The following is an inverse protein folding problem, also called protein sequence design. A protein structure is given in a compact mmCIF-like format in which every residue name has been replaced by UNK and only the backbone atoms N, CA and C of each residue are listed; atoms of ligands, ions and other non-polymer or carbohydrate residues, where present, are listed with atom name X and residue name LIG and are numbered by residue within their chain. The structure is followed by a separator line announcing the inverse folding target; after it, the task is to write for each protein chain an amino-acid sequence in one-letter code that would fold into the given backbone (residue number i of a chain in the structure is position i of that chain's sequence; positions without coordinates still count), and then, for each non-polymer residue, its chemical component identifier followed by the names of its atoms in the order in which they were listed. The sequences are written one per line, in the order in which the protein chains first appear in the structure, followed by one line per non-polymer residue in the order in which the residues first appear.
data_IF_524704235014
#
_entry.id   IF_524704235014
#
_cell.length_a   1.000
_cell.length_b   1.000
_cell.length_c   1.000
_cell.angle_alpha   90.00
_cell.angle_beta   90.00
_cell.angle_gamma   90.00
#
_symmetry.space_group_name_H-M   'P 1'
#
loop_
_entity.id
_entity.type
_entity.pdbx_description
1 polymer ?
#
# COMPACT_ATOMS: atom_id res chain seq x y z
N UNK A 1 -20.80 -7.01 -24.37
CA UNK A 1 -20.42 -7.91 -23.10
C UNK A 1 -19.20 -7.30 -22.50
N UNK A 2 -19.30 -6.53 -21.49
CA UNK A 2 -18.07 -5.73 -20.58
C UNK A 2 -17.08 -6.08 -20.04
N UNK A 3 -16.90 -7.60 -19.61
CA UNK A 3 -16.25 -8.00 -18.82
C UNK A 3 -15.56 -9.69 -19.50
N UNK A 4 -15.13 -9.41 -20.56
CA UNK A 4 -14.27 -10.71 -21.58
C UNK A 4 -12.80 -9.98 -21.22
N UNK A 5 -12.18 -9.43 -20.12
CA UNK A 5 -10.75 -9.82 -19.71
C UNK A 5 -10.50 -11.54 -19.84
N UNK A 6 -9.89 -11.82 -20.41
CA UNK A 6 -9.14 -12.84 -20.92
C UNK A 6 -7.79 -12.73 -19.78
N UNK A 7 -7.93 -13.74 -18.47
CA UNK A 7 -7.45 -13.68 -17.12
C UNK A 7 -5.94 -13.75 -17.61
N UNK A 8 -4.66 -13.32 -17.23
CA UNK A 8 -3.79 -13.78 -17.64
C UNK A 8 -3.50 -15.03 -16.88
N UNK A 9 -2.83 -15.75 -17.50
CA UNK A 9 -2.48 -17.39 -16.99
C UNK A 9 -1.93 -17.21 -15.37
N UNK A 10 -2.44 -18.85 -15.13
CA UNK A 10 -2.07 -18.51 -13.32
C UNK A 10 -0.28 -18.09 -13.02
N UNK A 11 0.10 -17.46 -12.67
CA UNK A 11 0.95 -17.55 -11.48
C UNK A 11 0.32 -18.10 -10.28
N UNK A 12 0.76 -19.88 -10.76
CA UNK A 12 0.37 -20.75 -9.42
C UNK A 12 1.34 -19.67 -8.33
N UNK A 13 0.22 -19.57 -7.13
CA UNK A 13 1.32 -19.16 -6.33
C UNK A 13 2.51 -20.21 -5.51
N UNK A 14 3.05 -20.31 -5.37
CA UNK A 14 4.00 -21.28 -5.23
C UNK A 14 3.93 -21.71 -3.64
N UNK A 15 3.29 -22.47 -3.33
CA UNK A 15 2.73 -23.10 -1.72
C UNK A 15 1.93 -22.28 -0.71
N UNK A 16 0.29 -22.28 -1.45
CA UNK A 16 -0.47 -21.37 -0.84
C UNK A 16 -0.79 -21.64 0.80
N UNK A 17 0.16 -21.29 1.61
CA UNK A 17 0.44 -20.68 2.88
C UNK A 17 1.02 -20.10 3.30
N UNK A 18 1.48 -19.14 4.21
CA UNK A 18 2.34 -17.94 5.19
C UNK A 18 3.67 -18.23 4.61
N UNK A 19 4.00 -16.87 3.97
CA UNK A 19 5.68 -16.73 3.55
C UNK A 19 5.73 -15.70 4.40
N UNK A 20 7.45 -14.88 3.93
CA UNK A 20 8.15 -14.42 4.51
C UNK A 20 7.27 -12.83 4.02
N UNK A 21 6.90 -11.98 4.82
CA UNK A 21 6.34 -10.38 4.73
C UNK A 21 7.48 -9.76 3.89
N UNK A 22 8.89 -9.69 4.27
CA UNK A 22 10.14 -9.27 3.56
C UNK A 22 9.90 -9.31 2.30
N UNK A 23 9.33 -10.62 1.27
CA UNK A 23 9.73 -10.77 0.36
C UNK A 23 9.00 -10.27 -0.61
N UNK A 24 9.54 -8.86 -1.49
CA UNK A 24 8.64 -9.07 -2.49
C UNK A 24 7.45 -9.89 -3.50
N UNK A 25 8.16 -11.02 -4.01
CA UNK A 25 7.55 -11.68 -4.77
C UNK A 25 6.03 -12.45 -3.99
N UNK A 26 6.35 -12.92 -2.71
CA UNK A 26 5.22 -13.21 -1.58
C UNK A 26 4.27 -12.05 -1.43
N UNK A 27 4.61 -10.75 -1.52
CA UNK A 27 3.65 -9.65 -1.28
C UNK A 27 2.68 -9.16 -2.53
N UNK A 28 3.73 -9.64 -3.58
CA UNK A 28 3.16 -9.64 -4.98
C UNK A 28 1.96 -10.38 -4.82
N UNK A 29 2.19 -12.03 -4.85
CA UNK A 29 1.27 -12.51 -4.60
C UNK A 29 -0.03 -12.48 -4.18
N UNK A 30 0.09 -12.06 -2.37
CA UNK A 30 -1.07 -11.27 -1.77
C UNK A 30 -2.13 -11.02 -2.58
N UNK A 31 -1.36 -9.82 -3.17
CA UNK A 31 -2.11 -8.52 -4.09
C UNK A 31 -3.16 -9.51 -4.91
N UNK A 32 -2.21 -10.60 -5.73
CA UNK A 32 -2.85 -11.06 -7.23
C UNK A 32 -4.05 -12.11 -6.16
N UNK A 33 -3.93 -12.54 -4.92
CA UNK A 33 -4.91 -13.12 -4.09
C UNK A 33 -6.18 -12.26 -3.80
N UNK A 34 -5.75 -11.38 -3.22
CA UNK A 34 -7.21 -10.38 -3.18
C UNK A 34 -7.76 -9.78 -4.33
N UNK A 35 -6.98 -9.63 -5.27
CA UNK A 35 -7.86 -9.48 -6.50
C UNK A 35 -8.60 -11.16 -6.88
N UNK A 36 -8.68 -11.73 -6.85
CA UNK A 36 -9.63 -12.89 -6.75
C UNK A 36 -10.29 -13.25 -5.95
N UNK A 37 -10.03 -13.01 -4.20
CA UNK A 37 -11.13 -12.94 -3.58
C UNK A 37 -12.15 -12.43 -3.98
N UNK A 38 -11.63 -11.10 -4.41
CA UNK A 38 -13.18 -9.81 -4.72
C UNK A 38 -13.72 -10.15 -5.74
N UNK A 39 -13.03 -10.82 -6.76
CA UNK A 39 -14.28 -11.33 -8.12
C UNK A 39 -15.12 -12.45 -7.69
N UNK A 40 -14.08 -13.54 -6.64
CA UNK A 40 -14.91 -14.49 -6.18
C UNK A 40 -16.13 -14.22 -5.33
N UNK A 41 -16.00 -13.30 -4.92
CA UNK A 41 -17.66 -12.81 -4.13
C UNK A 41 -18.24 -12.42 -4.89
N UNK A 42 -17.85 -10.90 -5.97
CA UNK A 42 -18.46 -10.54 -7.03
C UNK A 42 -19.59 -11.91 -7.61
N UNK A 43 -18.43 -12.82 -8.23
CA UNK A 43 -19.21 -13.85 -8.80
C UNK A 43 -20.42 -14.77 -7.92
N UNK A 44 -19.73 -14.96 -7.13
CA UNK A 44 -21.07 -15.59 -5.44
C UNK A 44 -22.16 -14.75 -5.78
N UNK A 45 -22.55 -13.65 -5.72
CA UNK A 45 -23.31 -12.57 -5.13
C UNK A 45 -24.04 -12.46 -6.52
N UNK A 46 -23.71 -12.54 -8.07
CA UNK A 46 -24.79 -12.72 -9.19
C UNK A 46 -24.94 -14.20 -9.14
N UNK A 47 -24.57 -14.65 -8.66
CA UNK A 47 -25.19 -16.45 -8.93
C UNK A 47 -26.13 -16.36 -7.20
N UNK A 48 -26.21 -16.02 -6.45
CA UNK A 48 -27.33 -16.19 -5.36
C UNK A 48 -28.24 -15.47 -5.26
N UNK A 49 -28.53 -14.34 -6.50
CA UNK A 49 -29.64 -13.19 -7.18
C UNK A 49 -30.62 -14.06 -8.01
N UNK A 50 -31.63 -13.69 -7.67
CA UNK A 50 -32.96 -14.09 -8.62
C UNK A 50 -32.59 -14.10 -9.83
N UNK A 51 -33.32 -15.73 -10.88
CA UNK A 51 -33.66 -15.53 -12.01
C UNK A 51 -34.23 -14.25 -12.93
N UNK A 52 -34.09 -13.66 -14.05
CA UNK A 52 -35.04 -12.67 -14.81
C UNK A 52 -34.77 -11.14 -13.89
N UNK A 53 -34.36 -11.00 -13.01
CA UNK A 53 -33.91 -9.39 -12.52
C UNK A 53 -32.28 -9.14 -13.05
N UNK A 54 -31.76 -8.53 -14.29
CA UNK A 54 -30.65 -8.52 -14.20
C UNK A 54 -30.47 -7.29 -13.41
N UNK A 55 -30.69 -6.42 -13.27
CA UNK A 55 -30.16 -5.39 -12.53
C UNK A 55 -30.25 -5.42 -10.45
N UNK A 56 -31.10 -6.04 -10.04
CA UNK A 56 -30.83 -6.73 -8.89
C UNK A 56 -29.98 -7.68 -8.65
N UNK A 57 -29.17 -8.41 -10.13
CA UNK A 57 -28.02 -9.34 -10.26
C UNK A 57 -26.61 -8.30 -10.00
N UNK A 58 -26.96 -6.91 -10.90
CA UNK A 58 -25.58 -6.66 -11.01
C UNK A 58 -25.82 -5.46 -9.21
N UNK A 59 -26.70 -5.04 -8.85
CA UNK A 59 -26.42 -4.53 -7.65
C UNK A 59 -26.39 -5.05 -6.49
N UNK A 60 -26.50 -6.81 -6.25
CA UNK A 60 -25.94 -8.05 -5.36
C UNK A 60 -24.23 -7.74 -5.52
N UNK A 61 -23.73 -7.26 -6.98
CA UNK A 61 -22.57 -7.52 -6.91
C UNK A 61 -21.36 -6.69 -7.19
N UNK A 62 -22.46 -5.37 -7.49
CA UNK A 62 -21.39 -4.00 -7.46
C UNK A 62 -20.40 -3.31 -6.76
N UNK A 63 -21.08 -3.94 -5.16
CA UNK A 63 -20.12 -3.68 -4.26
C UNK A 63 -18.46 -4.26 -4.00
N UNK A 64 -18.43 -6.04 -4.01
CA UNK A 64 -17.00 -6.84 -4.31
C UNK A 64 -17.06 -6.56 -5.78
N UNK A 65 -17.22 -6.37 -6.86
CA UNK A 65 -16.87 -5.95 -8.35
C UNK A 65 -15.86 -4.50 -8.61
N UNK A 66 -16.36 -3.72 -7.61
CA UNK A 66 -15.50 -2.62 -7.48
C UNK A 66 -14.60 -2.64 -6.85
N UNK A 67 -14.61 -3.51 -5.77
CA UNK A 67 -13.34 -3.77 -4.92
C UNK A 67 -12.70 -4.84 -5.67
N UNK A 68 -12.55 -5.81 -6.62
CA UNK A 68 -11.71 -6.31 -7.26
C UNK A 68 -11.21 -5.41 -8.22
N UNK A 69 -11.70 -4.67 -8.92
CA UNK A 69 -11.49 -3.72 -10.08
C UNK A 69 -10.37 -3.15 -9.44
N UNK A 70 -10.66 -2.19 -8.09
CA UNK A 70 -9.83 -1.47 -7.50
C UNK A 70 -8.40 -2.84 -6.69
N UNK A 71 -8.61 -3.88 -6.56
CA UNK A 71 -7.45 -4.51 -5.97
C UNK A 71 -6.55 -4.89 -7.61
N UNK A 72 -7.18 -4.85 -8.79
CA UNK A 72 -6.39 -5.25 -10.12
C UNK A 72 -6.07 -3.92 -10.42
N UNK A 73 -6.43 -2.91 -10.16
CA UNK A 73 -5.46 -1.89 -10.41
C UNK A 73 -3.98 -1.57 -9.33
N UNK A 74 -4.39 -1.89 -8.24
CA UNK A 74 -3.36 -1.96 -6.88
C UNK A 74 -2.29 -2.83 -7.47
N UNK A 75 -2.93 -4.17 -7.95
CA UNK A 75 -1.73 -4.92 -8.08
C UNK A 75 -0.96 -4.91 -9.78
N UNK A 76 -1.79 -4.08 -10.29
CA UNK A 76 -0.94 -3.66 -11.58
C UNK A 76 0.32 -2.53 -11.58
N UNK A 77 -0.47 -1.88 -10.03
CA UNK A 77 0.62 -0.71 -9.76
C UNK A 77 1.68 -1.02 -8.97
N UNK A 78 1.74 -2.67 -8.26
CA UNK A 78 2.53 -2.64 -7.65
C UNK A 78 3.70 -3.96 -8.63
N UNK A 79 3.06 -4.75 -9.67
CA UNK A 79 3.81 -4.89 -10.70
C UNK A 79 4.64 -3.91 -11.24
N UNK A 80 4.54 -3.15 -11.71
CA UNK A 80 5.24 -1.56 -12.44
C UNK A 80 6.08 -1.38 -11.56
N UNK A 81 5.48 -0.96 -10.51
CA UNK A 81 6.66 -1.02 -9.27
C UNK A 81 8.00 -1.70 -8.95
N UNK A 82 7.50 -2.98 -9.04
CA UNK A 82 8.57 -4.55 -8.56
C UNK A 82 9.30 -4.58 -9.91
N UNK A 83 9.27 -4.55 -11.32
CA UNK A 83 9.48 -4.24 -12.72
C UNK A 83 10.49 -3.52 -12.52
N UNK A 84 9.98 -1.67 -11.81
CA UNK A 84 11.21 -0.81 -12.10
C UNK A 84 12.16 -0.62 -11.02
N UNK A 85 11.85 -1.32 -9.54
CA UNK A 85 12.80 -1.48 -8.80
C UNK A 85 13.58 -2.81 -9.55
N UNK A 86 13.22 -3.65 -10.16
CA UNK A 86 14.32 -4.92 -10.51
C UNK A 86 15.38 -4.63 -11.50
N UNK A 87 14.65 -3.27 -12.87
CA UNK A 87 15.73 -2.66 -13.59
C UNK A 87 16.60 -2.09 -13.43
N UNK A 88 17.13 -1.62 -11.49
CA UNK A 88 17.93 -0.58 -11.34
C UNK A 88 18.74 -1.39 -10.83
N UNK A 89 20.19 -0.76 -11.37
CA UNK A 89 21.42 -1.17 -10.95
C UNK A 89 21.45 -1.55 -8.98
N UNK A 90 22.13 -2.48 -8.69
CA UNK A 90 22.55 -2.35 -7.07
C UNK A 90 22.89 -1.14 -6.72
N UNK A 91 22.49 -0.82 -5.70
CA UNK A 91 22.54 0.32 -4.92
C UNK A 91 21.85 0.95 -4.32
N UNK A 92 22.09 2.35 -3.57
CA UNK A 92 20.97 2.97 -2.47
C UNK A 92 19.65 3.05 -3.15
N UNK A 93 19.77 3.70 -4.38
CA UNK A 93 18.64 4.03 -5.33
C UNK A 93 17.31 2.91 -4.84
N UNK A 94 18.41 1.94 -5.49
CA UNK A 94 17.20 0.45 -5.43
C UNK A 94 17.02 0.27 -4.16
N UNK A 95 17.62 0.24 -2.69
CA UNK A 95 17.18 -0.59 -1.36
C UNK A 95 16.02 0.72 -1.22
N UNK A 96 16.31 2.10 -1.19
CA UNK A 96 14.99 3.34 -0.92
C UNK A 96 13.79 2.86 -1.64
N UNK A 97 13.87 2.64 -2.91
CA UNK A 97 12.96 2.50 -4.00
C UNK A 97 11.76 1.36 -3.73
N UNK A 98 12.85 0.20 -2.91
CA UNK A 98 12.24 -1.54 -2.89
C UNK A 98 11.80 -1.19 -1.25
N UNK A 99 12.28 -0.13 -0.13
CA UNK A 99 11.68 0.03 1.10
C UNK A 99 10.30 0.60 0.75
N UNK A 100 10.10 1.59 -0.62
CA UNK A 100 8.89 2.30 -0.82
C UNK A 100 7.82 0.90 -1.35
N UNK A 101 8.23 0.43 -2.45
CA UNK A 101 7.80 -1.07 -2.62
C UNK A 101 6.91 -1.73 -1.72
N UNK A 102 7.84 -2.22 -0.69
CA UNK A 102 7.20 -3.02 0.67
C UNK A 102 5.98 -2.47 1.04
N UNK A 103 6.27 -0.93 1.30
CA UNK A 103 5.51 -0.33 2.29
C UNK A 103 4.31 0.03 2.03
N UNK A 104 4.68 0.57 -0.31
CA UNK A 104 3.17 0.12 -0.59
C UNK A 104 2.31 -1.00 -0.35
N UNK A 105 2.60 -2.47 -0.61
CA UNK A 105 2.53 -3.13 -0.61
C UNK A 105 1.80 -4.04 0.71
N UNK A 106 2.63 -3.19 1.65
CA UNK A 106 2.03 -3.94 2.67
C UNK A 106 1.11 -2.62 3.57
N UNK A 107 0.43 -1.43 3.01
CA UNK A 107 -0.18 -0.87 3.54
C UNK A 107 -1.63 -1.91 2.71
N UNK A 108 -1.50 -2.03 1.91
CA UNK A 108 -2.82 -2.42 0.82
C UNK A 108 -2.95 -4.11 1.99
N UNK A 109 -2.10 -4.79 2.17
CA UNK A 109 -2.14 -6.05 2.92
C UNK A 109 -2.93 -5.70 4.32
N UNK A 110 -2.30 -5.00 4.58
CA UNK A 110 -2.73 -4.35 6.46
C UNK A 110 -4.39 -4.02 5.95
N UNK A 111 -4.41 -3.59 5.04
CA UNK A 111 -6.37 -3.24 4.89
C UNK A 111 -7.03 -3.96 4.85
N UNK A 112 -6.58 -5.33 4.01
CA UNK A 112 -7.69 -6.81 3.64
C UNK A 112 -7.04 -7.69 4.64
N UNK A 113 -6.22 -7.50 5.39
CA UNK A 113 -5.47 -8.51 6.34
C UNK A 113 -7.12 -9.78 6.95
N UNK A 114 -7.85 -9.59 6.98
CA UNK A 114 -9.03 -9.62 7.69
C UNK A 114 -9.28 -11.27 6.38
N UNK A 115 -9.42 -11.09 5.09
CA UNK A 115 -9.46 -11.45 4.08
C UNK A 115 -8.35 -12.37 3.53
N UNK A 116 -7.53 -12.36 3.81
CA UNK A 116 -6.21 -13.04 3.80
C UNK A 116 -6.02 -14.28 4.47
N UNK A 117 -6.14 -13.82 5.95
CA UNK A 117 -6.36 -14.41 7.04
C UNK A 117 -7.55 -15.36 6.89
N UNK A 118 -8.24 -14.85 6.25
CA UNK A 118 -9.75 -16.31 6.55
C UNK A 118 -9.44 -17.03 5.14
N UNK A 119 -8.78 -16.78 4.63
CA UNK A 119 -8.76 -17.24 3.17
C UNK A 119 -7.19 -18.29 3.68
N UNK A 120 -6.54 -18.29 4.56
CA UNK A 120 -5.18 -19.11 5.00
C UNK A 120 -4.12 -18.61 4.45
N UNK A 121 -4.15 -17.35 4.00
CA UNK A 121 -2.72 -16.96 3.08
C UNK A 121 -1.90 -16.02 4.00
N UNK A 122 -2.54 -15.56 5.18
CA UNK A 122 -1.20 -15.03 6.43
C UNK A 122 -2.02 -15.64 7.71
N UNK A 123 -1.34 -15.82 8.96
CA UNK A 123 -1.06 -16.05 10.15
C UNK A 123 -1.70 -14.95 10.98
N UNK A 124 -2.73 -15.42 11.66
CA UNK A 124 -2.67 -14.61 12.69
C UNK A 124 -1.22 -13.61 13.87
N UNK A 125 -0.19 -14.28 14.18
CA UNK A 125 1.08 -13.88 14.12
C UNK A 125 0.72 -12.58 12.95
N UNK A 126 1.02 -13.28 11.84
CA UNK A 126 1.98 -12.09 10.80
C UNK A 126 0.73 -10.77 10.70
N UNK A 127 -0.81 -11.47 11.19
CA UNK A 127 -1.48 -9.80 11.10
C UNK A 127 -1.40 -8.98 11.81
N UNK A 128 -1.40 -9.65 13.78
CA UNK A 128 -1.08 -8.72 14.31
C UNK A 128 0.59 -7.92 14.92
N UNK A 129 0.79 -8.40 13.52
CA UNK A 129 2.31 -7.70 13.12
C UNK A 129 2.84 -6.62 12.46
N UNK A 130 1.64 -6.93 11.48
CA UNK A 130 1.23 -6.38 10.21
C UNK A 130 1.66 -4.36 10.85
N UNK A 131 1.22 -4.05 12.05
CA UNK A 131 0.85 -2.69 12.05
C UNK A 131 2.58 -1.89 12.45
N UNK A 132 3.48 -2.65 13.36
CA UNK A 132 4.86 -2.65 13.90
C UNK A 132 5.65 -2.71 12.32
N UNK A 133 5.59 -3.51 11.23
CA UNK A 133 6.01 -3.67 10.45
C UNK A 133 5.65 -2.59 9.24
N UNK A 134 4.52 -2.12 9.62
CA UNK A 134 4.53 -0.59 8.93
C UNK A 134 5.41 0.02 9.35
N UNK A 135 5.29 0.33 10.21
CA UNK A 135 5.76 1.05 11.02
C UNK A 135 6.99 1.57 11.01
N UNK A 136 7.51 0.31 10.96
CA UNK A 136 9.06 -0.37 11.13
C UNK A 136 9.46 0.41 9.83
N UNK A 137 8.87 0.41 8.29
CA UNK A 137 9.31 0.72 7.01
C UNK A 137 9.17 2.20 6.88
N UNK A 138 7.66 2.80 7.51
CA UNK A 138 7.61 4.29 7.46
C UNK A 138 9.17 4.71 8.06
N UNK A 139 9.57 4.70 9.26
CA UNK A 139 10.84 4.80 10.04
C UNK A 139 12.04 4.78 9.03
N UNK A 140 12.15 3.92 8.53
CA UNK A 140 13.34 3.28 7.37
C UNK A 140 12.99 4.67 6.17
N UNK A 141 11.86 4.74 5.81
CA UNK A 141 11.61 5.49 4.36
C UNK A 141 12.10 6.80 5.13
N UNK A 142 11.26 7.27 6.20
CA UNK A 142 11.35 8.64 6.76
C UNK A 142 12.95 9.42 7.19
N UNK A 143 13.80 8.15 7.16
CA UNK A 143 14.95 9.00 7.37
C UNK A 143 15.98 9.45 5.90
N UNK A 144 15.42 8.93 4.91
CA UNK A 144 15.75 9.03 3.56
C UNK A 144 14.61 10.35 2.69
N UNK A 145 13.78 10.65 3.29
CA UNK A 145 12.48 11.31 2.88
C UNK A 145 13.48 13.01 2.13
N UNK A 146 14.25 13.42 2.95
CA UNK A 146 14.77 14.89 1.85
C UNK A 146 14.90 14.28 0.67
N UNK A 147 16.02 13.19 0.68
CA UNK A 147 16.64 12.57 -0.56
C UNK A 147 15.54 12.24 -1.83
N UNK A 148 14.46 11.61 -1.02
CA UNK A 148 13.78 11.15 -2.28
C UNK A 148 12.58 12.32 -3.01
N UNK A 149 12.55 13.23 -2.00
CA UNK A 149 11.86 14.39 -2.41
C UNK A 149 12.58 15.03 -3.05
N UNK A 150 13.91 15.54 -3.03
CA UNK A 150 14.73 16.22 -4.09
C UNK A 150 14.94 15.77 -5.37
N UNK A 151 14.56 14.23 -5.18
CA UNK A 151 15.01 13.60 -6.40
C UNK A 151 13.78 13.39 -7.71
N UNK A 152 13.05 13.96 -7.51
CA UNK A 152 12.12 14.71 -7.95
C UNK A 152 12.23 15.71 -8.71
N UNK A 153 13.39 16.80 -8.56
CA UNK A 153 14.00 17.35 -9.11
C UNK A 153 12.79 18.47 -9.57
N UNK A 154 11.76 19.44 -9.26
CA UNK A 154 11.04 19.96 -9.15
C UNK A 154 11.33 21.50 -8.95
N UNK A 155 10.92 22.53 -10.17
CA UNK A 155 11.75 23.94 -10.21
C UNK A 155 11.04 24.49 -8.95
N UNK A 156 11.86 25.46 -8.29
CA UNK A 156 11.57 26.68 -6.98
C UNK A 156 10.13 26.74 -7.59
N UNK A 157 10.15 27.29 -8.90
CA UNK A 157 9.04 28.56 -9.19
C UNK A 157 7.72 27.67 -9.31
N UNK A 158 7.95 26.37 -9.48
CA UNK A 158 6.69 25.79 -9.32
C UNK A 158 6.19 25.33 -7.91
N UNK A 159 7.19 25.67 -6.87
CA UNK A 159 6.56 25.62 -5.30
C UNK A 159 6.29 26.81 -4.79
N UNK A 160 6.49 27.83 -5.62
CA UNK A 160 6.59 29.04 -4.86
C UNK A 160 5.41 29.57 -4.51
N UNK A 161 4.33 29.42 -5.11
CA UNK A 161 2.77 29.56 -5.08
C UNK A 161 1.98 29.03 -3.86
N UNK A 162 2.92 27.85 -2.81
CA UNK A 162 2.87 27.33 -1.75
C UNK A 162 3.40 27.76 -0.46
N UNK A 163 3.40 28.40 0.45
CA UNK A 163 3.80 28.44 1.31
C UNK A 163 4.49 27.53 2.32
N UNK A 164 3.93 26.45 2.34
CA UNK A 164 4.10 25.44 3.11
C UNK A 164 5.09 24.45 2.28
N UNK A 165 5.85 24.95 1.14
CA UNK A 165 6.83 24.11 0.34
C UNK A 165 8.29 24.96 -0.01
N UNK A 166 7.84 26.16 1.03
CA UNK A 166 9.14 27.12 0.88
C UNK A 166 10.13 26.89 1.77
N UNK A 167 11.50 26.70 1.35
CA UNK A 167 12.28 26.65 2.08
C UNK A 167 12.55 27.04 3.27
N UNK A 168 11.93 28.62 3.34
CA UNK A 168 11.77 29.30 4.16
C UNK A 168 10.72 29.03 5.44
N UNK A 169 9.48 28.14 5.07
CA UNK A 169 8.55 27.95 5.66
C UNK A 169 8.92 27.48 7.15
N UNK A 170 9.38 27.13 7.57
CA UNK A 170 9.93 26.31 8.78
C UNK A 170 10.46 28.11 9.87
N UNK A 171 11.22 28.69 8.81
CA UNK A 171 11.75 29.61 9.88
C UNK A 171 10.72 31.01 10.09
N UNK A 172 9.82 30.96 8.86
CA UNK A 172 8.91 31.69 8.74
C UNK A 172 7.46 31.47 9.76
N UNK A 173 7.72 30.37 9.97
CA UNK A 173 6.20 30.03 10.93
C UNK A 173 6.90 29.06 12.52
N UNK A 174 7.96 28.52 12.40
CA UNK A 174 8.66 27.97 13.32
C UNK A 174 8.87 29.22 14.69
N UNK A 175 8.14 28.79 16.02
CA UNK A 175 8.47 29.33 17.08
C UNK A 175 9.19 29.17 17.77
N UNK A 176 10.78 29.73 17.73
CA UNK A 176 11.86 28.76 18.44
C UNK A 176 11.67 28.89 20.26
N UNK A 177 11.06 29.80 20.33
CA UNK A 177 10.04 29.86 21.76
C UNK A 177 8.81 28.58 22.34
N UNK A 178 8.51 28.68 21.64
CA UNK A 178 7.34 28.01 21.98
C UNK A 178 7.51 26.57 22.47
N UNK A 179 6.88 26.47 23.71
CA UNK A 179 7.04 25.40 24.66
C UNK A 179 7.51 23.96 24.30
N UNK A 180 6.97 23.20 23.11
CA UNK A 180 7.16 21.72 22.27
C UNK A 180 8.84 22.21 21.71
N UNK A 181 9.22 23.12 21.73
CA UNK A 181 10.55 23.24 21.17
C UNK A 181 11.80 22.90 22.81
N UNK A 182 11.12 23.64 23.56
CA UNK A 182 12.33 23.60 25.20
C UNK A 182 12.56 22.19 25.54
N UNK A 183 13.04 22.04 26.34
CA UNK A 183 13.98 20.75 27.00
C UNK A 183 12.58 20.07 27.94
N UNK A 184 12.18 20.93 28.63
CA UNK A 184 10.78 20.69 29.48
C UNK A 184 9.68 20.05 28.43
N UNK A 185 9.55 20.70 27.22
CA UNK A 185 7.75 20.30 26.49
C UNK A 185 8.76 18.85 25.72
N UNK A 186 9.92 18.53 25.58
CA UNK A 186 10.30 17.48 24.72
C UNK A 186 10.62 16.45 25.73
N UNK A 187 10.63 16.61 27.20
CA UNK A 187 10.63 15.56 28.31
C UNK A 187 8.97 15.04 28.44
N UNK A 188 8.06 16.64 29.06
CA UNK A 188 6.71 16.02 29.15
C UNK A 188 5.99 15.20 28.07
N UNK A 189 6.30 15.74 26.45
CA UNK A 189 5.54 14.51 25.02
C UNK A 189 6.06 13.47 25.40
N UNK A 190 7.48 13.07 26.01
CA UNK A 190 8.24 11.69 26.43
C UNK A 190 7.62 11.30 27.73
N UNK A 191 6.99 11.95 28.68
CA UNK A 191 6.80 11.23 29.63
C UNK A 191 4.97 10.96 29.95
N UNK A 192 4.64 10.98 29.14
CA UNK A 192 3.08 10.65 28.90
C UNK A 192 2.52 9.63 27.64
N UNK A 193 3.32 8.77 27.80
CA UNK A 193 3.78 7.19 27.19
C UNK A 193 3.54 6.33 27.96
#
# INVERSE_FOLDING_TARGET
MLFAAVPAGPGAFPGGGPGDLDDPGFLGGLLAELERIWFARARERLGLAPHGDPLARWNAASGPALRGVEAHAQRQAAEAYAEAVAALPEGPARDRLGELERLFALDLISRNAGDLLAAGLLTAGQVNGLPDRVEELITKVAAHLPELVESFALPPELLADWPIAGADYVDAYDDPGAFWQTEGGREAARGER
#
